data_IF_496564156200
#
_entry.id   IF_496564156200
#
_cell.length_a   1.000
_cell.length_b   1.000
_cell.length_c   1.000
_cell.angle_alpha   90.00
_cell.angle_beta   90.00
_cell.angle_gamma   90.00
#
_symmetry.space_group_name_H-M   'P 1'
#
loop_
_entity.id
_entity.type
_entity.pdbx_description
1 polymer ?
#
# COMPACT_ATOMS: atom_id res chain seq x y z
N UNK A 1 4.61 -16.14 -31.06
CA UNK A 1 4.92 -14.48 -30.83
C UNK A 1 5.32 -13.87 -29.79
N UNK A 2 6.64 -13.54 -29.38
CA UNK A 2 6.78 -12.63 -28.15
C UNK A 2 5.85 -11.15 -28.20
N UNK A 3 5.09 -11.20 -27.35
CA UNK A 3 4.19 -10.11 -26.59
C UNK A 3 4.96 -8.78 -26.46
N UNK A 4 4.97 -7.96 -26.80
CA UNK A 4 5.98 -6.37 -26.62
C UNK A 4 5.14 -5.64 -25.81
N UNK A 5 4.84 -5.00 -24.16
CA UNK A 5 4.14 -4.40 -23.71
C UNK A 5 4.79 -2.71 -23.68
N UNK A 6 3.81 -2.01 -23.36
CA UNK A 6 4.04 -0.51 -23.91
C UNK A 6 3.43 0.44 -23.10
N UNK A 7 4.30 1.60 -22.04
CA UNK A 7 3.29 2.49 -21.57
C UNK A 7 3.41 3.47 -21.96
N UNK A 8 2.17 4.19 -22.21
CA UNK A 8 1.93 5.69 -22.64
C UNK A 8 1.48 7.00 -21.47
N UNK A 9 2.52 7.55 -21.40
CA UNK A 9 2.50 8.36 -20.31
C UNK A 9 2.54 10.20 -21.12
N UNK A 10 1.19 10.70 -21.03
CA UNK A 10 1.41 11.95 -22.05
C UNK A 10 1.67 11.80 -23.33
N UNK A 11 2.25 12.02 -23.85
CA UNK A 11 3.47 11.93 -25.34
C UNK A 11 4.20 10.54 -25.49
N UNK A 12 5.00 10.27 -24.00
CA UNK A 12 5.98 9.56 -24.08
C UNK A 12 5.38 8.37 -24.22
N UNK A 13 5.99 7.31 -25.37
CA UNK A 13 5.83 5.97 -24.83
C UNK A 13 7.04 5.25 -25.28
N UNK A 14 7.05 4.27 -23.92
CA UNK A 14 8.25 3.70 -23.76
C UNK A 14 7.96 1.98 -23.62
N UNK A 15 8.98 0.95 -23.62
CA UNK A 15 8.46 -0.56 -23.76
C UNK A 15 8.87 -0.78 -22.23
N UNK A 16 8.17 -1.52 -21.79
CA UNK A 16 7.89 -1.73 -19.85
C UNK A 16 8.20 -3.76 -19.84
N UNK A 17 9.07 -4.42 -20.85
CA UNK A 17 8.79 -5.45 -20.80
C UNK A 17 9.85 -6.33 -19.67
N UNK A 18 10.54 -5.47 -19.50
CA UNK A 18 11.32 -5.86 -18.53
C UNK A 18 11.09 -5.78 -17.18
N UNK A 19 9.58 -4.79 -17.14
CA UNK A 19 9.13 -4.66 -15.70
C UNK A 19 7.99 -5.98 -15.70
N UNK A 20 7.03 -6.43 -16.42
CA UNK A 20 6.75 -7.49 -17.06
C UNK A 20 7.16 -8.68 -16.19
N UNK A 21 6.14 -9.02 -15.31
CA UNK A 21 7.15 -10.61 -14.41
C UNK A 21 6.48 -11.51 -15.52
N UNK A 22 5.42 -11.83 -15.95
CA UNK A 22 4.53 -13.11 -16.76
C UNK A 22 3.63 -12.49 -17.39
N UNK A 23 3.35 -13.16 -18.55
CA UNK A 23 2.28 -13.14 -19.69
C UNK A 23 0.15 -13.18 -18.98
N UNK A 24 0.24 -12.35 -19.44
CA UNK A 24 -1.23 -12.26 -19.16
C UNK A 24 -2.24 -13.01 -19.75
N UNK A 25 -3.43 -13.30 -19.66
CA UNK A 25 -4.29 -13.83 -20.58
C UNK A 25 -4.65 -12.96 -21.22
N UNK A 26 -5.28 -12.54 -22.57
CA UNK A 26 -5.77 -11.48 -23.91
C UNK A 26 -6.85 -10.45 -23.28
N UNK A 27 -7.73 -10.83 -22.33
CA UNK A 27 -8.74 -9.84 -21.44
C UNK A 27 -7.94 -9.28 -20.41
N UNK A 28 -6.78 -9.45 -20.10
CA UNK A 28 -5.78 -8.60 -18.96
C UNK A 28 -5.35 -7.90 -19.50
N UNK A 29 -5.16 -7.01 -18.49
CA UNK A 29 -3.85 -5.66 -18.94
C UNK A 29 -2.91 -5.49 -17.22
N UNK A 30 -2.03 -5.13 -17.58
CA UNK A 30 -0.96 -4.39 -16.76
C UNK A 30 -1.57 -3.15 -16.13
N UNK A 31 -1.58 -2.55 -15.40
CA UNK A 31 -1.66 -1.51 -14.72
C UNK A 31 -0.99 -0.99 -13.58
N UNK A 32 -0.45 0.13 -13.36
CA UNK A 32 0.23 1.05 -12.25
C UNK A 32 -0.64 1.34 -10.79
N UNK A 33 -0.35 0.08 -9.74
CA UNK A 33 -1.11 0.66 -8.64
C UNK A 33 -1.99 2.35 -8.67
N UNK A 34 -0.74 3.04 -9.01
CA UNK A 34 -1.15 4.40 -8.54
C UNK A 34 -2.22 5.22 -9.53
N UNK A 35 -2.54 4.82 -10.56
CA UNK A 35 -3.79 4.44 -11.50
C UNK A 35 -4.93 4.14 -10.89
N UNK A 36 -5.07 3.39 -9.50
CA UNK A 36 -5.56 2.79 -9.14
C UNK A 36 -6.23 2.88 -7.98
N UNK A 37 -5.31 3.61 -7.59
CA UNK A 37 -5.54 3.99 -5.70
C UNK A 37 -5.01 5.30 -5.35
N UNK A 38 -5.53 5.99 -4.56
CA UNK A 38 -4.64 6.92 -4.20
C UNK A 38 -3.76 6.53 -2.48
N UNK A 39 -2.60 6.97 -3.07
CA UNK A 39 -1.61 5.96 -1.65
C UNK A 39 -1.27 7.45 -0.93
N UNK A 40 -1.43 6.88 0.59
CA UNK A 40 -0.87 8.15 1.47
C UNK A 40 0.02 6.87 2.33
N UNK A 41 0.86 7.51 3.49
CA UNK A 41 1.39 7.06 4.49
C UNK A 41 1.08 7.42 6.02
N UNK A 42 0.80 6.89 6.73
CA UNK A 42 0.54 7.45 7.98
C UNK A 42 1.14 8.53 8.57
N UNK A 43 1.53 9.25 9.74
CA UNK A 43 2.06 9.94 10.53
C UNK A 43 3.71 9.43 11.30
N UNK A 44 4.80 10.24 11.41
CA UNK A 44 5.44 9.84 11.56
C UNK A 44 5.92 9.92 13.11
N UNK A 45 6.08 9.17 14.00
CA UNK A 45 6.05 9.40 15.59
C UNK A 45 7.30 10.45 15.65
N UNK A 46 6.73 11.29 16.37
CA UNK A 46 7.67 12.57 17.22
C UNK A 46 7.42 13.13 18.40
N UNK A 47 8.43 12.63 19.09
CA UNK A 47 8.17 12.73 20.78
C UNK A 47 7.98 14.55 21.33
N UNK A 48 8.36 15.31 20.60
CA UNK A 48 8.44 16.65 20.20
C UNK A 48 7.09 17.05 20.08
N UNK A 49 6.26 16.56 19.45
CA UNK A 49 5.20 16.63 19.28
C UNK A 49 4.18 17.31 20.45
N UNK A 50 3.36 18.61 20.96
CA UNK A 50 3.31 18.86 21.89
C UNK A 50 1.76 19.91 21.23
N UNK A 51 1.29 19.91 19.98
CA UNK A 51 -0.26 20.61 19.35
C UNK A 51 -1.01 19.20 19.02
N UNK A 52 -2.17 19.79 18.48
CA UNK A 52 -2.80 18.17 18.36
C UNK A 52 -4.14 17.33 18.56
N UNK A 53 -4.83 16.98 18.10
CA UNK A 53 -5.55 16.29 18.89
C UNK A 53 -5.55 14.81 19.05
N UNK A 54 -5.72 14.30 20.56
CA UNK A 54 -5.01 12.90 20.75
C UNK A 54 -5.66 11.92 19.81
N UNK A 55 -5.51 10.84 18.94
CA UNK A 55 -6.33 9.92 18.84
C UNK A 55 -5.56 8.21 18.56
N UNK A 56 -6.07 7.63 18.33
CA UNK A 56 -5.34 6.11 18.20
C UNK A 56 -5.19 5.56 16.91
N UNK A 57 -4.22 4.81 16.98
CA UNK A 57 -3.57 5.19 15.94
C UNK A 57 -2.74 3.31 15.47
N UNK A 58 -3.07 2.72 14.52
CA UNK A 58 -2.29 1.46 14.01
C UNK A 58 -1.32 1.32 13.50
N UNK A 59 0.02 0.60 14.43
CA UNK A 59 1.46 0.57 13.82
C UNK A 59 1.72 -0.56 13.23
N UNK A 60 2.38 -1.11 12.59
CA UNK A 60 2.95 -2.30 11.99
C UNK A 60 2.74 -3.56 12.80
N UNK A 61 2.62 -3.27 14.25
CA UNK A 61 2.26 -4.33 14.89
C UNK A 61 0.99 -5.09 15.06
N UNK A 62 0.00 -3.88 14.78
CA UNK A 62 -1.24 -4.52 14.64
C UNK A 62 -1.78 -4.91 13.64
N UNK A 63 -1.35 -4.99 12.55
CA UNK A 63 -1.53 -5.43 10.89
C UNK A 63 -0.99 -6.61 10.69
N UNK A 64 -1.96 -7.58 10.52
CA UNK A 64 -1.30 -9.06 10.40
C UNK A 64 -1.59 -9.25 8.67
N UNK A 65 -1.30 -10.34 8.33
CA UNK A 65 -2.57 -10.79 6.90
C UNK A 65 -3.47 -11.33 7.12
N UNK A 66 -4.15 -10.52 6.13
CA UNK A 66 -6.03 -10.38 6.21
C UNK A 66 -6.75 -10.06 7.75
N UNK A 67 -6.08 -9.74 8.64
CA UNK A 67 -6.53 -9.39 10.29
C UNK A 67 -5.65 -8.11 10.33
N UNK A 68 -6.15 -7.24 11.77
CA UNK A 68 -6.20 -6.42 12.93
C UNK A 68 -5.92 -7.10 14.08
N UNK A 69 -4.83 -6.51 15.12
CA UNK A 69 -4.82 -6.63 16.23
C UNK A 69 -5.39 -5.13 16.97
N UNK A 70 -6.53 -5.25 17.76
CA UNK A 70 -6.67 -3.82 18.29
C UNK A 70 -6.89 -3.91 19.83
N UNK A 71 -6.69 -4.84 20.49
CA UNK A 71 -6.62 -5.23 21.74
C UNK A 71 -5.68 -3.67 22.31
N UNK A 72 -4.60 -3.43 21.71
CA UNK A 72 -3.78 -2.93 22.11
C UNK A 72 -3.36 -1.65 21.01
N UNK A 73 -4.28 -0.50 21.11
CA UNK A 73 -4.06 0.76 20.43
C UNK A 73 -2.85 1.95 21.18
N UNK A 74 -2.44 2.42 20.51
CA UNK A 74 -1.45 3.43 21.00
C UNK A 74 -2.27 4.70 20.60
N UNK A 75 -1.99 5.89 21.06
CA UNK A 75 -2.24 7.02 20.64
C UNK A 75 -0.88 7.96 20.44
N UNK A 76 -1.30 9.13 19.67
CA UNK A 76 -0.22 10.23 19.25
C UNK A 76 -1.75 11.25 18.83
N UNK A 77 -0.58 12.71 18.95
CA UNK A 77 -1.19 13.93 18.67
C UNK A 77 -1.22 14.33 17.12
N UNK A 78 -2.44 14.47 16.73
CA UNK A 78 -2.82 14.44 15.17
C UNK A 78 -3.14 15.93 15.07
N UNK A 79 -2.11 16.51 13.89
CA UNK A 79 -2.59 17.98 13.12
C UNK A 79 -3.70 18.10 12.79
N UNK A 80 -4.49 19.25 12.66
CA UNK A 80 -5.70 18.59 12.11
C UNK A 80 -4.98 18.49 10.10
N UNK A 81 -4.53 19.13 9.60
CA UNK A 81 -3.89 18.75 8.22
C UNK A 81 -3.35 17.32 7.89
N UNK A 82 -3.00 16.66 9.33
CA UNK A 82 -2.42 15.22 9.14
C UNK A 82 -3.90 14.22 8.95
N UNK A 83 -4.76 14.55 9.95
CA UNK A 83 -5.76 13.92 10.25
C UNK A 83 -6.62 13.21 8.94
N UNK A 84 -7.15 14.04 7.85
CA UNK A 84 -7.41 13.10 6.64
C UNK A 84 -6.28 12.08 5.78
N UNK A 85 -5.13 13.23 5.92
CA UNK A 85 -4.01 12.00 5.41
C UNK A 85 -3.65 10.41 5.97
N UNK A 86 -3.36 10.78 7.38
CA UNK A 86 -3.62 9.36 8.07
C UNK A 86 -4.59 8.64 8.19
N UNK A 87 -6.18 9.05 8.07
CA UNK A 87 -7.33 8.31 8.45
C UNK A 87 -7.81 6.94 7.47
N UNK A 88 -7.59 6.21 7.76
CA UNK A 88 -8.14 4.56 7.16
C UNK A 88 -9.72 4.92 7.34
N UNK A 89 -10.15 4.68 6.48
CA UNK A 89 -11.70 3.77 6.10
C UNK A 89 -11.61 2.91 5.53
N UNK A 90 -13.65 2.43 5.71
CA UNK A 90 -13.73 1.13 5.51
C UNK A 90 -13.59 0.43 4.03
N UNK A 91 -13.10 -0.43 3.93
CA UNK A 91 -12.53 -0.56 2.16
C UNK A 91 -10.69 -0.17 1.68
N UNK A 92 -10.32 0.32 2.55
CA UNK A 92 -8.87 0.79 2.10
C UNK A 92 -7.81 -0.33 2.35
N UNK A 93 -6.57 -0.78 1.38
CA UNK A 93 -5.96 -1.80 1.94
C UNK A 93 -4.93 -0.86 1.90
N UNK A 94 -4.70 -1.94 3.64
CA UNK A 94 -3.37 -1.18 4.43
C UNK A 94 -2.00 -2.18 3.60
N UNK A 95 -0.84 -1.73 3.64
CA UNK A 95 0.26 -2.82 3.17
C UNK A 95 1.72 -2.05 4.32
N UNK A 96 2.55 -3.23 5.69
CA UNK A 96 3.25 -2.73 5.92
C UNK A 96 4.55 -2.26 4.96
N UNK A 97 5.26 -1.36 5.40
CA UNK A 97 6.69 -0.89 4.47
C UNK A 97 7.54 -1.49 5.41
N UNK A 98 7.44 -1.37 7.26
CA UNK A 98 8.47 -2.52 7.91
C UNK A 98 8.18 -4.16 8.36
N UNK A 99 9.10 -3.96 9.45
CA UNK A 99 8.77 -5.42 9.85
C UNK A 99 8.56 -6.69 8.37
N UNK A 100 7.60 -7.43 8.99
CA UNK A 100 7.46 -8.09 7.43
C UNK A 100 6.61 -7.04 6.27
N UNK A 101 7.35 -6.84 5.76
CA UNK A 101 7.36 -6.18 4.08
C UNK A 101 6.56 -6.79 3.53
N UNK A 102 5.22 -5.97 2.97
CA UNK A 102 4.22 -6.16 2.06
C UNK A 102 2.94 -6.51 2.97
N UNK A 103 3.04 -7.20 3.99
CA UNK A 103 1.87 -7.92 4.77
C UNK A 103 0.53 -7.12 5.21
N UNK A 104 0.04 -7.56 4.63
CA UNK A 104 -1.47 -6.48 4.03
C UNK A 104 -2.53 -7.09 4.55
N UNK A 105 -3.80 -6.06 4.68
CA UNK A 105 -5.08 -6.38 5.43
C UNK A 105 -6.12 -4.88 4.46
N UNK A 106 -6.77 -5.88 4.97
CA UNK A 106 -8.19 -4.58 4.24
C UNK A 106 -9.08 -4.67 5.31
N UNK A 107 -9.20 -2.91 5.92
CA UNK A 107 -9.66 -2.33 6.61
C UNK A 107 -11.36 -2.36 6.62
N UNK A 108 -12.21 -3.05 7.13
CA UNK A 108 -13.31 -3.76 7.09
C UNK A 108 -14.08 -3.47 8.22
N UNK A 109 -13.99 -2.35 9.23
CA UNK A 109 -14.25 -1.96 10.10
C UNK A 109 -15.59 -0.37 9.45
N UNK A 110 -16.22 -0.12 10.14
CA UNK A 110 -16.90 0.82 9.90
C UNK A 110 -15.99 2.58 10.39
N UNK A 111 -15.35 2.18 11.92
CA UNK A 111 -15.04 3.10 12.55
C UNK A 111 -13.27 3.11 11.99
N UNK A 112 -13.40 4.45 11.94
CA UNK A 112 -12.15 4.85 11.00
C UNK A 112 -10.98 4.64 12.05
N UNK A 113 -9.74 4.71 11.68
CA UNK A 113 -8.14 4.82 12.41
C UNK A 113 -7.32 5.10 11.50
N UNK A 114 -6.69 5.79 12.50
CA UNK A 114 -5.39 6.74 12.10
C UNK A 114 -4.57 5.41 11.71
N UNK A 115 -3.12 5.90 10.81
CA UNK A 115 -1.77 5.02 10.69
C UNK A 115 -0.57 5.80 10.94
N UNK A 116 0.83 4.84 11.26
CA UNK A 116 1.93 5.55 11.54
C UNK A 116 2.24 4.95 10.21
N UNK A 117 3.32 6.00 10.15
CA UNK A 117 4.11 6.62 8.63
C UNK A 117 4.94 4.91 7.74
N UNK A 118 5.15 3.80 8.42
CA UNK A 118 5.59 2.31 8.21
C UNK A 118 4.15 1.73 7.58
N UNK A 119 2.66 2.40 7.10
CA UNK A 119 2.07 1.69 6.94
C UNK A 119 1.53 2.82 5.78
N UNK A 120 1.66 1.57 4.61
CA UNK A 120 0.70 2.60 3.63
C UNK A 120 -0.69 2.06 3.14
N UNK A 121 -1.72 3.26 2.92
CA UNK A 121 -3.14 3.24 2.68
C UNK A 121 -3.09 3.34 1.01
N UNK A 122 -3.71 2.52 0.32
CA UNK A 122 -4.01 2.33 -0.83
C UNK A 122 -5.41 2.55 -0.72
N UNK A 123 -6.18 3.43 -0.97
CA UNK A 123 -7.56 3.68 -1.04
C UNK A 123 -8.02 4.10 -2.85
N UNK A 124 -9.15 2.88 -3.14
CA UNK A 124 -9.23 2.87 -4.52
C UNK A 124 -10.09 4.16 -5.28
N UNK A 125 -9.46 4.38 -6.44
CA UNK A 125 -10.13 5.45 -7.08
C UNK A 125 -11.81 4.72 -7.56
N UNK A 126 -11.83 3.80 -7.87
CA UNK A 126 -13.15 3.57 -8.42
C UNK A 126 -13.33 1.88 -7.90
N UNK A 127 -15.04 1.68 -7.81
CA UNK A 127 -15.02 -0.20 -6.88
C UNK A 127 -14.22 -0.75 -7.68
N UNK A 128 -13.34 -1.45 -6.69
CA UNK A 128 -12.23 -2.27 -7.21
C UNK A 128 -12.60 -3.53 -5.83
N UNK A 129 -12.05 -4.71 -6.19
CA UNK A 129 -12.27 -5.96 -4.87
C UNK A 129 -10.69 -5.80 -4.65
N UNK A 130 -10.67 -5.00 -2.96
CA UNK A 130 -9.69 -5.23 -1.94
C UNK A 130 -9.03 -7.03 -2.04
N UNK A 131 -9.86 -7.61 -1.93
CA UNK A 131 -9.36 -9.00 -1.96
C UNK A 131 -8.79 -9.62 -2.66
N UNK A 132 -9.05 -8.82 -4.34
CA UNK A 132 -8.26 -9.54 -5.49
C UNK A 132 -6.40 -8.70 -5.15
N UNK A 133 -6.39 -7.63 -5.07
CA UNK A 133 -5.30 -6.69 -4.45
C UNK A 133 -4.86 -6.79 -3.51
N UNK A 134 -4.95 -7.20 -2.33
CA UNK A 134 -4.39 -8.42 -1.32
C UNK A 134 -3.81 -9.50 -1.63
N UNK A 135 -4.38 -10.27 -2.35
CA UNK A 135 -3.74 -11.37 -2.92
C UNK A 135 -2.38 -11.43 -4.19
N UNK A 136 -3.11 -10.50 -4.76
CA UNK A 136 -1.70 -9.90 -5.37
C UNK A 136 -0.19 -9.33 -4.48
N UNK A 137 -0.60 -8.44 -3.12
CA UNK A 137 0.30 -8.55 -2.26
C UNK A 137 1.03 -9.44 -1.59
N UNK A 138 -0.11 -10.46 -1.53
CA UNK A 138 0.58 -11.72 -0.89
C UNK A 138 1.16 -12.73 -1.98
N UNK A 139 0.94 -12.81 -2.90
CA UNK A 139 1.78 -13.50 -3.51
C UNK A 139 3.21 -12.56 -3.92
N UNK A 140 2.84 -11.63 -4.61
CA UNK A 140 4.39 -10.60 -4.34
C UNK A 140 5.18 -11.00 -3.06
N UNK A 141 5.01 -11.08 -2.18
CA UNK A 141 5.75 -11.69 -1.11
C UNK A 141 5.81 -12.83 -0.82
N UNK A 142 5.25 -13.52 -0.92
CA UNK A 142 5.03 -15.27 -0.85
C UNK A 142 6.16 -15.68 -1.56
N UNK A 143 6.20 -15.62 -3.26
CA UNK A 143 6.33 -15.80 -4.50
C UNK A 143 7.80 -15.54 -4.74
N UNK A 144 7.80 -14.09 -4.58
CA UNK A 144 9.03 -13.51 -5.32
C UNK A 144 10.17 -12.96 -4.88
N UNK A 145 9.80 -13.00 -2.96
CA UNK A 145 10.91 -12.97 -1.96
C UNK A 145 12.08 -13.94 -2.21
N UNK A 146 11.45 -15.08 -2.46
CA UNK A 146 12.48 -16.53 -2.44
C UNK A 146 13.52 -16.52 -3.47
N UNK A 147 13.49 -15.78 -4.45
CA UNK A 147 14.13 -15.74 -5.50
C UNK A 147 15.40 -14.38 -5.92
N UNK A 148 14.50 -13.48 -5.13
CA UNK A 148 16.17 -12.03 -5.85
C UNK A 148 15.92 -11.31 -4.68
N UNK A 149 14.95 -11.04 -3.07
CA UNK A 149 14.75 -10.27 -2.68
C UNK A 149 15.43 -9.73 -2.23
N UNK A 150 17.06 -9.58 -1.67
CA UNK A 150 17.41 -8.57 -0.97
C UNK A 150 17.99 -7.19 -2.08
N UNK A 151 18.05 -7.05 -3.43
CA UNK A 151 18.38 -6.22 -4.15
C UNK A 151 17.02 -5.16 -4.85
N UNK A 152 15.34 -6.31 -4.96
CA UNK A 152 14.69 -5.50 -5.41
C UNK A 152 13.36 -4.92 -4.36
N UNK A 153 13.65 -5.05 -3.06
CA UNK A 153 13.04 -4.15 -1.78
C UNK A 153 12.55 -2.72 -2.15
N UNK A 154 13.90 -2.46 -2.45
CA UNK A 154 14.22 -0.62 -3.00
C UNK A 154 13.11 -0.23 -3.81
N UNK A 155 12.79 -1.28 -4.74
CA UNK A 155 12.27 -1.13 -6.26
C UNK A 155 10.94 -1.22 -6.14
N UNK A 156 10.44 -1.86 -5.43
CA UNK A 156 8.97 -2.22 -4.95
C UNK A 156 8.47 -0.85 -4.27
N UNK A 157 9.14 -0.30 -3.21
CA UNK A 157 8.77 0.91 -2.63
C UNK A 157 9.24 1.76 -3.51
N UNK A 158 10.00 2.34 -4.40
CA UNK A 158 10.43 3.14 -5.14
C UNK A 158 9.06 3.34 -6.64
N UNK A 159 8.54 2.19 -7.00
CA UNK A 159 7.83 1.76 -7.90
C UNK A 159 6.08 2.18 -7.13
N UNK A 160 5.98 1.82 -5.91
CA UNK A 160 4.78 2.32 -5.16
C UNK A 160 4.96 4.39 -4.94
N UNK A 161 6.13 4.69 -4.41
CA UNK A 161 6.32 6.12 -4.54
C UNK A 161 6.48 6.67 -5.52
N UNK A 162 7.18 6.18 -6.62
CA UNK A 162 7.29 7.03 -8.00
C UNK A 162 6.10 6.82 -9.34
N UNK A 163 5.32 5.29 -8.79
CA UNK A 163 4.12 5.47 -9.65
C UNK A 163 2.79 6.57 -9.40
N UNK A 164 3.15 7.43 -8.38
CA UNK A 164 2.43 8.30 -7.83
C UNK A 164 2.69 9.94 -8.71
#
# INVERSE_FOLDING_TARGET
MTISYYEKIGTEVRCINSEIPFDLPETWCWCRLGTLFAHNTGKALNSADSAGIPMTYITTSNLYWDRFELDSLKEMLFADSEIDKCTVKKGDLLVCEGGDIGRSAIWMFEENIRIQNHIHRLRPYISLSGRFYYYVMYMKTSVWWTAQAQRRERVFWRSLRSGF
#
